data_IF_321042619020
#
_entry.id   IF_321042619020
#
_cell.length_a   1.000
_cell.length_b   1.000
_cell.length_c   1.000
_cell.angle_alpha   90.00
_cell.angle_beta   90.00
_cell.angle_gamma   90.00
#
_symmetry.space_group_name_H-M   'P 1'
#
loop_
_entity.id
_entity.type
_entity.pdbx_description
1 polymer ?
#
# COMPACT_ATOMS: atom_id res chain seq x y z
N UNK A 1 14.04 -12.10 22.74
CA UNK A 1 15.32 -11.28 22.98
C UNK A 1 16.25 -11.23 21.00
N UNK A 2 16.29 -10.25 20.97
CA UNK A 2 16.26 -9.67 19.62
C UNK A 2 17.95 -10.43 19.22
N UNK A 3 18.77 -10.29 19.76
CA UNK A 3 19.79 -10.82 20.06
C UNK A 3 20.64 -11.49 20.95
N UNK A 4 21.50 -12.46 19.97
CA UNK A 4 22.38 -13.79 21.20
C UNK A 4 23.54 -12.86 21.75
N UNK A 5 23.94 -11.99 21.03
CA UNK A 5 25.12 -11.47 21.74
C UNK A 5 25.63 -10.40 21.72
N UNK A 6 26.23 -9.19 22.45
CA UNK A 6 26.59 -7.87 22.74
C UNK A 6 26.90 -7.58 21.72
N UNK A 7 27.75 -8.59 20.99
CA UNK A 7 28.78 -8.27 19.64
C UNK A 7 27.83 -8.61 18.67
N UNK A 8 26.55 -9.63 18.47
CA UNK A 8 25.82 -9.36 16.93
C UNK A 8 24.82 -8.04 16.91
N UNK A 9 24.39 -7.54 18.66
CA UNK A 9 23.66 -5.86 18.59
C UNK A 9 24.71 -4.80 17.99
N UNK A 10 25.99 -5.21 18.61
CA UNK A 10 26.83 -4.22 17.76
C UNK A 10 26.82 -4.04 16.51
N UNK A 11 27.51 -4.89 15.90
CA UNK A 11 27.14 -5.00 14.30
C UNK A 11 26.65 -4.64 13.64
N UNK A 12 24.65 -5.44 14.36
CA UNK A 12 24.06 -4.87 13.30
C UNK A 12 23.38 -3.19 13.49
N UNK A 13 24.08 -2.45 14.91
CA UNK A 13 23.77 -1.14 14.58
C UNK A 13 24.58 -0.65 13.75
N UNK A 14 25.74 -1.08 13.58
CA UNK A 14 26.74 -0.30 12.93
C UNK A 14 26.32 -0.69 11.32
N UNK A 15 25.87 -2.08 10.72
CA UNK A 15 25.61 -2.11 9.68
C UNK A 15 23.90 -1.05 9.27
N UNK A 16 23.39 -0.46 10.07
CA UNK A 16 21.78 -0.14 10.23
C UNK A 16 22.43 1.37 10.06
N UNK A 17 23.30 1.77 10.76
CA UNK A 17 23.80 3.27 10.93
C UNK A 17 24.66 3.37 9.39
N UNK A 18 25.27 2.70 8.94
CA UNK A 18 25.70 2.68 7.90
C UNK A 18 24.49 3.08 6.54
N UNK A 19 23.85 2.11 6.43
CA UNK A 19 22.57 2.23 5.85
C UNK A 19 21.71 3.69 5.77
N UNK A 20 21.41 4.02 7.06
CA UNK A 20 21.00 5.31 7.31
C UNK A 20 21.34 6.46 7.29
N UNK A 21 22.75 6.15 6.56
CA UNK A 21 23.90 7.51 6.27
C UNK A 21 24.01 7.21 4.76
N UNK A 22 23.41 6.25 4.14
CA UNK A 22 23.65 6.09 2.54
C UNK A 22 22.23 6.66 1.88
N UNK A 23 22.77 7.72 1.21
CA UNK A 23 21.64 8.50 0.41
C UNK A 23 21.42 7.45 -0.93
N UNK A 24 21.66 6.64 -0.69
CA UNK A 24 20.72 5.49 -1.52
C UNK A 24 19.65 4.92 -1.37
N UNK A 25 19.44 4.76 0.09
CA UNK A 25 18.33 4.41 0.72
C UNK A 25 17.19 5.06 0.74
N UNK A 26 16.91 6.15 -0.19
CA UNK A 26 15.97 7.44 0.13
C UNK A 26 15.66 8.41 -1.17
N UNK A 27 14.64 9.04 -1.09
CA UNK A 27 14.66 10.09 -2.13
C UNK A 27 15.09 10.99 -1.29
N UNK A 28 15.87 12.08 -1.99
CA UNK A 28 16.28 13.00 -1.55
C UNK A 28 15.52 14.64 -1.86
N UNK A 29 15.09 15.13 -1.51
CA UNK A 29 14.76 16.72 -1.92
C UNK A 29 15.95 18.06 -2.22
N UNK A 30 15.37 18.63 -3.14
CA UNK A 30 16.42 20.31 -2.81
C UNK A 30 16.95 20.27 -1.34
N UNK A 31 15.93 20.27 -0.70
CA UNK A 31 16.40 21.53 0.83
C UNK A 31 16.86 20.16 1.39
N UNK A 32 17.21 18.70 1.02
CA UNK A 32 17.98 17.84 1.45
C UNK A 32 17.02 17.06 2.53
N UNK A 33 15.81 16.80 2.57
CA UNK A 33 14.92 15.95 3.34
C UNK A 33 14.90 14.71 2.31
N UNK A 34 14.77 13.80 3.38
CA UNK A 34 14.78 12.13 2.89
C UNK A 34 13.83 11.55 3.04
N UNK A 35 13.10 10.52 2.34
CA UNK A 35 12.11 9.66 2.09
C UNK A 35 12.22 8.81 1.84
N UNK A 36 11.43 7.88 2.87
CA UNK A 36 11.38 6.12 2.60
C UNK A 36 10.21 5.79 3.14
N UNK A 37 9.87 4.27 2.36
CA UNK A 37 8.68 3.53 2.81
C UNK A 37 8.99 3.06 3.55
N UNK A 38 8.35 2.16 4.50
CA UNK A 38 8.63 1.11 5.54
C UNK A 38 9.69 -0.18 4.73
N UNK A 39 9.52 -0.50 3.71
CA UNK A 39 10.74 -1.27 2.98
C UNK A 39 11.40 -0.01 2.62
N UNK A 40 11.92 0.96 2.28
CA UNK A 40 12.68 1.40 1.62
C UNK A 40 12.37 2.26 0.20
N UNK A 41 13.64 2.37 -0.11
CA UNK A 41 13.12 3.33 -1.41
C UNK A 41 12.62 2.76 -2.42
N UNK A 42 12.79 1.96 -2.59
CA UNK A 42 12.50 0.97 -4.03
C UNK A 42 10.63 1.03 -3.81
N UNK A 43 10.15 0.92 -2.66
CA UNK A 43 8.83 0.84 -2.01
C UNK A 43 8.12 2.43 -2.90
N UNK A 44 8.85 3.35 -1.96
CA UNK A 44 8.64 4.88 -1.87
C UNK A 44 8.75 5.52 -3.61
N UNK A 45 9.62 4.99 -4.15
CA UNK A 45 9.64 5.20 -5.49
C UNK A 45 8.49 4.76 -6.68
N UNK A 46 7.98 3.20 -5.82
CA UNK A 46 7.35 2.94 -7.20
C UNK A 46 5.84 3.53 -6.18
N UNK A 47 5.64 3.97 -5.21
CA UNK A 47 4.36 4.84 -4.51
C UNK A 47 4.05 6.09 -5.35
N UNK A 48 5.18 6.78 -5.53
CA UNK A 48 5.29 8.26 -6.63
C UNK A 48 4.67 7.67 -7.76
N UNK A 49 5.23 6.44 -8.71
CA UNK A 49 4.91 6.45 -10.09
C UNK A 49 3.32 5.79 -10.34
N UNK A 50 2.77 5.09 -9.02
CA UNK A 50 1.60 5.05 -8.95
C UNK A 50 0.34 6.06 -9.04
N UNK A 51 0.68 6.81 -8.42
CA UNK A 51 0.21 8.34 -8.46
C UNK A 51 0.20 8.79 -9.15
N UNK A 52 1.68 8.80 -9.98
CA UNK A 52 1.66 9.45 -11.16
C UNK A 52 1.07 9.01 -12.27
N UNK A 53 0.74 7.45 -12.21
CA UNK A 53 0.01 6.90 -13.08
C UNK A 53 -1.48 7.19 -13.13
N UNK A 54 -1.96 7.15 -11.55
CA UNK A 54 -3.27 7.62 -11.31
C UNK A 54 -4.05 8.89 -11.73
N UNK A 55 -2.90 10.39 -11.44
CA UNK A 55 -3.22 11.52 -12.09
C UNK A 55 -3.35 12.05 -13.97
N UNK A 56 -2.00 11.27 -14.16
CA UNK A 56 -2.21 11.75 -15.46
C UNK A 56 -3.25 11.10 -15.99
N UNK A 57 -3.75 9.91 -15.97
CA UNK A 57 -4.80 9.28 -17.31
C UNK A 57 -5.99 9.19 -16.60
N UNK A 58 -6.92 9.33 -17.25
CA UNK A 58 -8.09 9.61 -17.64
C UNK A 58 -8.84 7.72 -17.02
N UNK A 59 -8.53 7.31 -17.87
CA UNK A 59 -8.76 5.71 -18.08
C UNK A 59 -8.44 4.94 -16.82
N UNK A 60 -8.98 4.53 -15.67
CA UNK A 60 -8.49 4.50 -14.45
C UNK A 60 -8.40 2.65 -14.36
N UNK A 61 -8.59 1.99 -16.10
CA UNK A 61 -8.33 0.56 -16.05
C UNK A 61 -6.45 0.43 -16.49
N UNK A 62 -6.43 1.77 -16.96
CA UNK A 62 -4.77 1.40 -17.11
C UNK A 62 -4.20 1.43 -16.00
N UNK A 63 -4.15 2.30 -14.77
CA UNK A 63 -3.92 2.34 -13.78
C UNK A 63 -3.99 1.01 -13.06
N UNK A 64 -5.35 0.38 -12.97
CA UNK A 64 -5.23 -0.94 -12.34
C UNK A 64 -4.73 -1.77 -12.96
N UNK A 65 -4.37 -1.93 -14.32
CA UNK A 65 -3.61 -2.98 -14.77
C UNK A 65 -2.38 -3.03 -15.07
N UNK A 66 -1.65 -1.70 -14.27
CA UNK A 66 -0.22 -1.32 -13.55
C UNK A 66 -0.27 -2.12 -12.87
N UNK A 67 -0.85 -1.54 -11.74
CA UNK A 67 -0.46 -1.84 -10.04
C UNK A 67 -0.85 -4.21 -10.22
N UNK A 68 -1.50 -4.16 -10.86
CA UNK A 68 -2.04 -6.19 -10.88
C UNK A 68 -0.49 -6.28 -12.21
N UNK A 69 0.21 -6.05 -12.74
CA UNK A 69 1.35 -6.16 -13.53
C UNK A 69 2.52 -6.11 -12.69
N UNK A 70 2.49 -4.57 -12.02
CA UNK A 70 3.73 -4.94 -10.76
C UNK A 70 3.92 -6.06 -9.64
N UNK A 71 2.85 -6.29 -9.33
CA UNK A 71 2.36 -6.67 -8.23
C UNK A 71 2.66 -8.47 -8.21
N UNK A 72 2.12 -8.92 -9.67
CA UNK A 72 2.18 -10.38 -9.90
C UNK A 72 3.64 -10.22 -10.55
N UNK A 73 4.61 -9.40 -11.53
CA UNK A 73 5.53 -9.69 -12.34
C UNK A 73 7.16 -9.03 -11.71
N UNK A 74 6.90 -8.12 -11.06
CA UNK A 74 8.21 -7.28 -9.80
C UNK A 74 7.92 -7.85 -8.40
N UNK A 75 9.58 -7.58 -7.58
CA UNK A 75 9.65 -7.50 -6.35
C UNK A 75 9.79 -6.27 -5.68
N UNK A 76 9.73 -6.21 -4.17
CA UNK A 76 10.24 -5.22 -3.35
C UNK A 76 11.96 -4.49 -3.89
N UNK A 77 12.47 -5.73 -4.42
CA UNK A 77 14.05 -5.45 -5.03
C UNK A 77 14.15 -5.05 -6.49
N UNK A 78 13.43 -5.59 -7.19
CA UNK A 78 13.75 -4.83 -8.37
C UNK A 78 12.36 -3.34 -8.63
N UNK A 79 12.11 -3.31 -8.20
CA UNK A 79 10.75 -2.31 -8.54
C UNK A 79 10.97 -1.24 -9.55
N UNK A 80 12.51 -0.56 -8.93
CA UNK A 80 12.94 0.39 -9.91
C UNK A 80 13.48 -0.14 -11.39
N UNK A 81 13.80 -1.19 -11.37
CA UNK A 81 13.76 -1.58 -13.11
C UNK A 81 13.05 -2.41 -13.84
N UNK A 82 12.30 -2.81 -13.03
CA UNK A 82 10.83 -3.79 -13.73
C UNK A 82 9.49 -3.10 -14.19
N UNK A 83 9.54 -1.69 -13.39
CA UNK A 83 8.11 -1.06 -13.08
C UNK A 83 7.73 -0.53 -14.55
N UNK A 84 8.64 -0.20 -15.54
CA UNK A 84 8.13 0.82 -16.69
C UNK A 84 7.56 -0.29 -17.87
N UNK A 85 8.33 -1.47 -17.87
CA UNK A 85 8.04 -2.61 -18.72
C UNK A 85 6.33 -3.20 -18.39
N UNK A 86 5.88 -3.11 -16.90
CA UNK A 86 4.49 -3.13 -16.84
C UNK A 86 3.94 -2.63 -17.03
N UNK A 87 4.23 -1.10 -17.00
CA UNK A 87 3.35 0.11 -17.36
C UNK A 87 3.07 -0.20 -18.75
N UNK A 88 4.16 -0.21 -19.66
CA UNK A 88 3.76 0.10 -21.38
C UNK A 88 3.02 -1.36 -21.23
N UNK A 89 3.14 -2.31 -21.08
CA UNK A 89 1.89 -3.59 -21.04
C UNK A 89 0.48 -3.10 -20.81
N UNK A 90 0.26 -2.31 -19.69
CA UNK A 90 -0.76 -1.38 -19.28
C UNK A 90 -1.25 -0.46 -19.68
N UNK A 91 -0.54 -0.28 -21.12
CA UNK A 91 -0.87 0.50 -22.09
C UNK A 91 -0.28 2.79 -21.35
N UNK A 92 0.35 2.84 -20.27
CA UNK A 92 0.65 3.83 -19.63
C UNK A 92 1.92 4.57 -20.52
N UNK A 93 1.96 5.91 -20.74
CA UNK A 93 3.11 6.72 -20.89
C UNK A 93 4.41 6.86 -19.89
N UNK A 94 5.52 5.92 -20.51
CA UNK A 94 6.20 5.47 -19.14
C UNK A 94 7.16 6.88 -18.93
N UNK A 95 7.16 8.43 -20.06
CA UNK A 95 8.06 9.45 -20.26
C UNK A 95 7.08 10.10 -19.61
N UNK A 96 5.96 10.20 -19.65
CA UNK A 96 4.97 11.22 -18.75
C UNK A 96 5.19 10.61 -17.04
N UNK A 97 5.10 9.69 -16.49
CA UNK A 97 5.16 9.26 -15.64
C UNK A 97 6.76 9.62 -14.97
N UNK A 98 7.65 9.37 -15.78
CA UNK A 98 8.98 9.91 -15.01
C UNK A 98 9.19 11.05 -14.92
N UNK A 99 8.37 12.02 -15.66
CA UNK A 99 8.28 13.50 -15.56
C UNK A 99 7.65 13.86 -14.32
N UNK A 100 6.46 13.40 -14.10
CA UNK A 100 6.00 13.65 -12.64
C UNK A 100 6.39 13.06 -11.59
N UNK A 101 7.49 12.21 -11.65
CA UNK A 101 8.18 11.71 -10.59
C UNK A 101 9.18 12.55 -10.70
N UNK A 102 9.95 13.07 -11.54
CA UNK A 102 11.08 13.95 -11.34
C UNK A 102 10.06 15.47 -10.91
N UNK A 103 9.33 15.68 -11.35
CA UNK A 103 8.83 17.64 -11.53
C UNK A 103 7.79 17.53 -10.06
N UNK A 104 7.37 16.60 -9.95
CA UNK A 104 5.84 16.92 -8.70
C UNK A 104 6.28 15.69 -7.91
N UNK A 105 7.26 14.59 -7.65
CA UNK A 105 7.15 13.39 -6.48
C UNK A 105 7.85 13.87 -5.21
N UNK A 106 7.89 15.40 -4.90
CA UNK A 106 8.12 15.39 -3.39
C UNK A 106 7.05 15.95 -3.17
N UNK A 107 6.07 17.02 -3.78
CA UNK A 107 4.91 17.53 -3.50
C UNK A 107 3.74 16.69 -3.33
N UNK A 108 3.88 15.78 -3.89
CA UNK A 108 3.44 14.49 -4.06
C UNK A 108 3.39 13.53 -2.98
N UNK A 109 4.78 13.30 -2.48
CA UNK A 109 4.98 12.36 -1.24
C UNK A 109 4.65 13.17 0.11
N UNK A 110 4.72 14.77 0.11
CA UNK A 110 4.12 15.81 1.12
C UNK A 110 2.21 15.75 1.18
N UNK A 111 2.20 15.34 0.23
CA UNK A 111 0.20 15.29 0.45
C UNK A 111 0.01 14.37 1.20
N UNK A 112 0.70 13.25 0.31
CA UNK A 112 0.32 12.02 1.13
C UNK A 112 0.54 11.45 2.81
N UNK A 113 1.82 12.70 3.09
CA UNK A 113 2.57 12.43 4.18
C UNK A 113 1.02 13.18 5.29
N UNK A 114 0.69 14.27 4.87
CA UNK A 114 -0.42 15.07 5.29
C UNK A 114 -1.67 14.39 5.65
N UNK A 115 -2.21 13.61 4.78
CA UNK A 115 -3.50 12.93 4.43
C UNK A 115 -3.36 11.76 5.46
N UNK A 116 -2.14 10.80 5.61
CA UNK A 116 -1.92 9.79 6.23
C UNK A 116 -1.87 10.08 7.76
N UNK A 117 -1.03 11.72 7.88
CA UNK A 117 -1.54 12.41 9.41
C UNK A 117 -2.64 12.71 9.89
N UNK A 118 -3.16 13.12 8.52
CA UNK A 118 -4.89 13.60 9.18
C UNK A 118 -5.83 12.58 9.58
N UNK A 119 -5.26 11.52 8.66
CA UNK A 119 -6.32 9.90 8.93
C UNK A 119 -5.49 8.95 10.12
N UNK A 120 -4.65 9.48 10.48
CA UNK A 120 -3.75 8.85 11.73
C UNK A 120 -3.36 7.53 11.54
N UNK A 121 -3.14 7.26 9.92
CA UNK A 121 -2.33 5.89 9.36
C UNK A 121 -1.16 5.44 9.86
N UNK A 122 -0.93 4.69 10.48
CA UNK A 122 0.66 4.13 10.80
C UNK A 122 1.06 3.05 10.35
N UNK A 123 0.30 2.42 9.39
CA UNK A 123 0.75 1.26 8.62
C UNK A 123 0.12 0.51 7.38
N UNK A 124 0.29 -0.62 6.44
CA UNK A 124 0.06 -0.92 5.50
C UNK A 124 -0.64 -2.61 6.32
N UNK A 125 -1.58 -2.53 5.36
CA UNK A 125 -2.46 -2.16 4.59
C UNK A 125 -3.62 -1.53 5.79
N UNK A 126 -3.75 0.00 5.45
CA UNK A 126 -5.17 0.48 5.92
C UNK A 126 -6.52 0.81 5.25
N UNK A 127 -7.66 0.74 5.48
CA UNK A 127 -9.02 1.12 4.54
C UNK A 127 -9.90 1.80 5.55
N UNK A 128 -10.03 3.20 5.26
CA UNK A 128 -10.94 3.84 5.65
C UNK A 128 -12.51 3.52 4.45
N UNK A 129 -13.46 3.10 5.49
CA UNK A 129 -15.01 3.28 4.57
C UNK A 129 -15.54 4.46 5.34
N UNK A 130 -16.23 5.45 4.75
CA UNK A 130 -16.95 6.67 4.95
C UNK A 130 -15.94 7.57 5.57
N UNK A 131 -14.48 7.31 5.55
CA UNK A 131 -13.30 8.44 6.50
C UNK A 131 -13.17 7.79 8.21
N UNK A 132 -13.82 6.23 8.49
CA UNK A 132 -13.46 5.93 9.40
C UNK A 132 -12.57 4.64 9.41
N UNK A 133 -11.85 4.38 9.93
CA UNK A 133 -11.14 3.05 10.24
C UNK A 133 -12.21 1.86 9.99
N UNK A 134 -11.29 1.10 8.78
CA UNK A 134 -12.03 -0.23 8.77
C UNK A 134 -10.78 -1.49 8.94
N UNK A 135 -11.37 -2.52 9.80
CA UNK A 135 -12.09 -2.75 10.55
C UNK A 135 -11.66 -1.83 11.87
N UNK A 136 -12.73 -1.50 12.63
CA UNK A 136 -11.79 -0.49 13.79
C UNK A 136 -11.47 -1.11 15.04
N UNK A 137 -10.78 -0.54 15.42
CA UNK A 137 -9.24 -1.09 16.46
C UNK A 137 -10.04 -1.69 17.66
N UNK A 138 -11.21 -1.22 17.97
CA UNK A 138 -12.07 -2.08 19.27
C UNK A 138 -13.20 -3.74 18.95
N UNK A 139 -12.75 -3.75 17.30
CA UNK A 139 -13.15 -4.76 16.44
C UNK A 139 -12.34 -6.24 17.38
N UNK A 140 -10.84 -5.71 17.48
CA UNK A 140 -9.80 -6.75 17.35
C UNK A 140 -9.74 -7.01 19.08
N UNK A 141 -9.60 -8.37 19.32
CA UNK A 141 -9.29 -8.82 20.69
C UNK A 141 -8.07 -9.85 20.86
N UNK A 142 -7.64 -9.78 21.52
CA UNK A 142 -6.01 -10.47 22.21
C UNK A 142 -6.32 -11.88 21.46
N UNK A 143 -7.62 -12.41 21.76
CA UNK A 143 -7.55 -14.00 21.53
C UNK A 143 -7.74 -14.64 20.12
N UNK A 144 -8.26 -13.38 19.28
CA UNK A 144 -8.23 -13.50 17.74
C UNK A 144 -9.72 -13.50 17.53
N UNK A 145 -10.89 -13.72 18.56
CA UNK A 145 -12.37 -14.02 18.37
C UNK A 145 -12.98 -12.77 18.41
N UNK A 146 -12.67 -11.70 17.73
CA UNK A 146 -13.48 -10.28 17.79
C UNK A 146 -13.81 -10.53 16.91
N UNK A 147 -15.28 -9.78 16.78
CA UNK A 147 -16.21 -9.98 15.88
C UNK A 147 -17.13 -9.13 15.95
N UNK A 148 -17.14 -7.94 14.40
CA UNK A 148 -17.51 -7.07 14.11
C UNK A 148 -19.45 -7.36 13.43
N UNK A 149 -20.06 -6.71 13.60
CA UNK A 149 -21.26 -6.41 12.95
C UNK A 149 -21.78 -5.51 11.89
N UNK A 150 -21.52 -5.98 10.63
CA UNK A 150 -21.83 -5.03 9.47
C UNK A 150 -22.96 -5.07 8.58
N UNK A 151 -23.84 -4.05 8.86
CA UNK A 151 -25.06 -4.00 8.65
C UNK A 151 -26.07 -5.08 9.29
N UNK A 152 -26.40 -6.40 8.58
CA UNK A 152 -27.16 -7.58 9.02
C UNK A 152 -26.45 -8.62 9.11
N UNK A 153 -25.05 -8.45 8.53
CA UNK A 153 -24.23 -9.24 8.85
C UNK A 153 -22.95 -9.23 10.33
N UNK A 154 -22.84 -10.61 10.37
CA UNK A 154 -21.14 -10.66 11.23
C UNK A 154 -20.17 -10.96 11.12
N UNK A 155 -19.11 -10.41 10.95
CA UNK A 155 -17.74 -11.23 11.03
C UNK A 155 -16.83 -11.34 11.50
N UNK A 156 -15.92 -12.26 12.07
CA UNK A 156 -15.00 -12.95 12.84
C UNK A 156 -13.64 -11.97 12.28
N UNK A 157 -13.11 -11.85 13.18
CA UNK A 157 -11.85 -10.93 13.08
C UNK A 157 -10.96 -11.72 11.93
N UNK A 158 -10.40 -13.12 12.22
CA UNK A 158 -9.95 -13.51 11.30
C UNK A 158 -10.66 -13.32 9.07
N UNK A 159 -11.93 -12.78 9.00
CA UNK A 159 -12.51 -12.90 7.72
C UNK A 159 -12.53 -11.50 7.32
N UNK A 160 -12.22 -10.19 8.50
CA UNK A 160 -12.34 -8.59 8.26
C UNK A 160 -11.94 -8.45 7.02
N UNK A 161 -10.83 -8.50 6.58
CA UNK A 161 -10.10 -8.33 5.13
C UNK A 161 -10.51 -9.04 4.02
N UNK A 162 -11.42 -9.95 3.95
CA UNK A 162 -11.91 -10.55 3.04
C UNK A 162 -12.92 -10.10 2.04
N UNK A 163 -12.69 -10.10 0.85
CA UNK A 163 -13.78 -9.54 -0.39
C UNK A 163 -14.73 -9.26 -0.34
N UNK A 164 -15.52 -10.34 0.59
CA UNK A 164 -17.18 -10.19 0.78
C UNK A 164 -17.46 -9.71 2.22
N UNK A 165 -16.40 -9.35 2.73
CA UNK A 165 -16.56 -8.44 3.99
C UNK A 165 -16.04 -6.81 3.74
N UNK A 166 -15.50 -6.67 3.22
CA UNK A 166 -15.15 -5.61 2.44
C UNK A 166 -16.02 -4.82 1.79
N UNK A 167 -16.58 -5.88 0.94
CA UNK A 167 -18.34 -5.14 -0.16
C UNK A 167 -18.85 -4.97 1.21
N UNK A 168 -19.31 -6.10 2.09
CA UNK A 168 -20.34 -5.45 2.61
C UNK A 168 -19.97 -4.24 3.60
N UNK A 169 -18.98 -3.91 4.27
CA UNK A 169 -19.05 -2.59 4.48
C UNK A 169 -18.93 -1.69 3.95
N UNK A 170 -18.46 -1.53 2.50
CA UNK A 170 -18.91 -0.38 1.27
C UNK A 170 -20.84 -0.61 1.49
N UNK A 171 -21.15 -1.83 1.33
CA UNK A 171 -22.87 -1.44 0.56
C UNK A 171 -23.54 -0.90 1.62
N UNK A 172 -23.10 -1.04 2.94
CA UNK A 172 -23.85 -0.63 4.13
C UNK A 172 -23.88 0.98 4.03
N UNK A 173 -22.70 1.12 3.52
CA UNK A 173 -22.92 3.21 3.03
C UNK A 173 -23.48 3.44 2.42
N UNK A 174 -24.47 2.90 1.59
CA UNK A 174 -24.86 3.47 0.52
C UNK A 174 -26.44 3.41 0.44
N UNK A 175 -26.98 4.76 0.40
CA UNK A 175 -28.01 5.12 0.86
C UNK A 175 -29.00 4.31 -0.31
N UNK A 176 -28.28 4.61 -1.62
CA UNK A 176 -29.03 3.39 -2.98
C UNK A 176 -28.34 1.93 -2.61
N UNK A 177 -28.53 0.75 -2.66
CA UNK A 177 -27.54 0.03 -2.32
C UNK A 177 -27.65 -0.54 -4.16
N UNK A 178 -26.30 -0.69 -4.81
CA UNK A 178 -25.87 -0.29 -6.10
C UNK A 178 -26.02 -2.62 -6.52
N UNK A 179 -26.44 -2.55 -7.60
CA UNK A 179 -26.42 -4.13 -8.27
C UNK A 179 -25.44 -5.55 -7.80
N UNK A 180 -23.89 -4.38 -7.76
CA UNK A 180 -22.97 -5.18 -7.02
C UNK A 180 -22.95 -5.34 -5.55
N UNK A 181 -23.37 -5.06 -4.91
CA UNK A 181 -23.36 -5.54 -3.88
C UNK A 181 -24.39 -6.90 -3.53
N UNK A 182 -25.00 -7.28 -4.52
CA UNK A 182 -25.58 -8.18 -4.52
C UNK A 182 -24.48 -9.84 -5.25
N UNK A 183 -23.52 -9.20 -5.95
CA UNK A 183 -22.41 -10.35 -6.21
C UNK A 183 -21.60 -11.06 -5.59
N UNK A 184 -21.67 -12.28 -5.18
CA UNK A 184 -20.61 -13.15 -4.22
C UNK A 184 -19.30 -12.85 -4.94
N UNK A 185 -18.43 -12.31 -4.03
CA UNK A 185 -16.79 -12.35 -4.82
C UNK A 185 -16.21 -13.24 -4.95
N UNK A 186 -15.11 -13.84 -4.82
CA UNK A 186 -14.45 -14.78 -4.97
C UNK A 186 -14.04 -15.23 -2.92
N UNK A 187 -13.26 -16.15 -3.00
CA UNK A 187 -12.85 -16.27 -1.11
C UNK A 187 -11.44 -16.77 -1.74
N UNK A 188 -10.66 -15.75 -1.36
CA UNK A 188 -9.09 -16.11 -1.49
C UNK A 188 -8.70 -17.13 -0.51
N UNK A 189 -9.70 -17.73 0.69
CA UNK A 189 -9.03 -18.70 1.35
C UNK A 189 -8.04 -19.64 0.82
N UNK A 190 -7.09 -19.93 1.47
CA UNK A 190 -6.18 -21.52 1.60
C UNK A 190 -5.32 -21.10 -0.39
N UNK A 191 -5.70 -19.52 -0.89
CA UNK A 191 -4.93 -18.84 -1.77
C UNK A 191 -3.57 -18.86 -1.06
N UNK A 192 -2.13 -19.19 -2.18
CA UNK A 192 -0.73 -18.68 -1.86
C UNK A 192 -1.15 -17.27 -1.50
N UNK A 193 -0.11 -16.56 -0.80
CA UNK A 193 0.36 -15.16 -1.17
C UNK A 193 0.42 -14.96 -2.59
N UNK A 194 0.52 -13.70 -2.82
CA UNK A 194 0.94 -13.82 -4.63
C UNK A 194 2.03 -13.00 -3.84
N UNK A 195 3.39 -13.82 -4.33
CA UNK A 195 4.57 -13.08 -4.56
C UNK A 195 4.58 -11.62 -5.66
N UNK A 196 4.73 -10.70 -4.96
CA UNK A 196 5.44 -9.19 -5.43
C UNK A 196 4.87 -8.11 -4.75
N UNK A 197 3.75 -8.11 -4.08
CA UNK A 197 3.58 -7.00 -3.17
C UNK A 197 4.39 -6.42 -2.66
N UNK A 198 5.31 -5.21 -3.01
CA UNK A 198 5.63 -4.20 -2.77
C UNK A 198 5.19 -3.64 -1.56
#
# INVERSE_FOLDING_TARGET
>A
KYFATVSDCKKAISANLDKCNSGKEYIKSPSGTMYASLHGRQEATQDVREICAWNLNSDKKLWWNFIDNVNKNCTAQNADSCWEQEAKKAGLDTQAITDCFNKEGIDLIEKEIALTEQFKVQGSPTLLVNGEIFPPEAAYTQDGKGTLKIGKKVATQDRYRMPNVLKEALCVGFKSTPKECKTTLPDPSGAKPVAGAC
#
